data_IF_501604896253
#
_entry.id   IF_501604896253
#
_cell.length_a   1.000
_cell.length_b   1.000
_cell.length_c   1.000
_cell.angle_alpha   90.00
_cell.angle_beta   90.00
_cell.angle_gamma   90.00
#
_symmetry.space_group_name_H-M   'P 1'
#
loop_
_entity.id
_entity.type
_entity.pdbx_description
1 polymer ?
#
# COMPACT_ATOMS: atom_id res chain seq x y z
N UNK A 1 28.90 -12.83 28.89
CA UNK A 1 29.22 -13.06 30.37
C UNK A 1 29.30 -15.08 29.61
N UNK A 2 30.24 -15.52 29.61
CA UNK A 2 31.01 -17.01 29.38
C UNK A 2 30.48 -17.62 28.60
N UNK A 3 31.17 -17.70 27.43
CA UNK A 3 32.06 -19.14 27.07
C UNK A 3 31.65 -19.74 28.08
N UNK A 4 31.96 -21.44 26.54
CA UNK A 4 32.76 -22.62 26.76
C UNK A 4 32.80 -23.22 25.33
N UNK A 5 33.85 -23.58 24.97
CA UNK A 5 33.82 -24.19 23.89
C UNK A 5 34.25 -25.67 24.47
N UNK A 6 33.71 -26.80 23.61
CA UNK A 6 35.05 -27.79 23.37
C UNK A 6 35.30 -28.90 22.69
N UNK A 7 36.20 -28.91 22.18
CA UNK A 7 36.52 -29.77 20.94
C UNK A 7 37.12 -30.95 21.36
N UNK A 8 36.57 -32.48 20.41
CA UNK A 8 37.44 -33.62 20.43
C UNK A 8 36.98 -33.97 18.56
N UNK A 9 38.02 -34.09 18.19
CA UNK A 9 39.38 -34.72 17.81
C UNK A 9 38.78 -36.12 17.35
N UNK A 10 39.70 -36.21 16.02
CA UNK A 10 40.24 -37.62 15.54
C UNK A 10 39.22 -38.85 15.39
N UNK A 11 39.03 -39.66 14.38
CA UNK A 11 39.76 -40.88 14.13
C UNK A 11 39.23 -41.04 12.74
N UNK A 12 40.69 -41.14 11.86
CA UNK A 12 40.80 -40.94 10.68
C UNK A 12 40.71 -42.99 10.54
N UNK A 13 39.76 -43.19 9.41
CA UNK A 13 39.32 -44.73 9.14
C UNK A 13 39.22 -44.54 6.95
N UNK A 14 40.58 -45.09 6.63
CA UNK A 14 40.53 -44.85 5.04
C UNK A 14 40.47 -46.21 4.91
N UNK A 15 39.24 -46.30 4.13
CA UNK A 15 39.00 -47.76 3.91
C UNK A 15 38.78 -47.67 2.26
N UNK A 16 40.15 -48.33 1.44
CA UNK A 16 40.18 -48.14 0.08
C UNK A 16 39.52 -49.37 -0.23
N UNK A 17 38.04 -49.03 -0.85
CA UNK A 17 37.00 -49.61 -1.55
C UNK A 17 37.49 -49.56 -3.09
N UNK A 18 38.40 -50.69 -3.64
CA UNK A 18 38.46 -50.90 -5.19
C UNK A 18 36.93 -51.38 -5.76
N UNK A 19 36.41 -50.28 -5.84
CA UNK A 19 35.71 -50.57 -6.46
C UNK A 19 35.88 -50.83 -8.33
N UNK A 20 35.00 -51.15 -9.34
CA UNK A 20 35.63 -51.98 -10.62
C UNK A 20 35.45 -51.32 -11.62
N UNK A 21 36.47 -50.81 -12.24
CA UNK A 21 36.03 -49.77 -13.32
C UNK A 21 35.05 -49.85 -13.87
N UNK A 22 34.08 -51.13 -14.07
CA UNK A 22 32.82 -50.83 -14.93
C UNK A 22 31.87 -49.82 -14.49
N UNK A 23 31.79 -50.08 -12.95
CA UNK A 23 30.75 -49.27 -12.59
C UNK A 23 30.92 -47.48 -13.17
N UNK A 24 31.99 -47.26 -13.24
CA UNK A 24 32.36 -45.81 -13.05
C UNK A 24 31.92 -45.31 -14.54
N UNK A 25 32.07 -46.02 -15.56
CA UNK A 25 31.87 -45.70 -16.99
C UNK A 25 29.91 -45.31 -17.25
N UNK A 26 29.01 -46.32 -16.31
CA UNK A 26 27.71 -45.34 -16.27
C UNK A 26 27.22 -44.61 -15.25
N UNK A 27 28.12 -44.38 -14.39
CA UNK A 27 27.71 -43.31 -13.45
C UNK A 27 28.33 -42.01 -14.00
N UNK A 28 29.15 -41.94 -14.90
CA UNK A 28 29.53 -40.76 -15.62
C UNK A 28 28.61 -40.21 -16.61
N UNK A 29 27.87 -41.30 -17.17
CA UNK A 29 26.92 -40.62 -18.67
C UNK A 29 25.47 -40.73 -18.00
N UNK A 30 25.05 -40.99 -16.74
CA UNK A 30 23.90 -40.42 -16.04
C UNK A 30 24.24 -39.07 -15.48
N UNK A 31 25.30 -38.70 -14.89
CA UNK A 31 25.76 -37.41 -14.09
C UNK A 31 25.50 -36.30 -15.42
N UNK A 32 26.05 -36.79 -16.30
CA UNK A 32 26.34 -36.07 -17.27
C UNK A 32 24.72 -35.58 -17.95
N UNK A 33 24.27 -36.38 -18.24
CA UNK A 33 22.30 -36.56 -18.83
C UNK A 33 21.97 -35.69 -17.68
N UNK A 34 21.97 -35.98 -15.97
CA UNK A 34 21.46 -34.89 -15.34
C UNK A 34 21.91 -33.65 -15.75
N UNK A 35 23.04 -33.45 -15.63
CA UNK A 35 23.93 -32.11 -15.52
C UNK A 35 22.93 -30.95 -17.01
N UNK A 36 22.60 -31.73 -18.01
CA UNK A 36 22.28 -31.39 -19.72
C UNK A 36 20.78 -31.03 -19.20
N UNK A 37 20.01 -31.91 -18.47
CA UNK A 37 18.59 -31.74 -17.77
C UNK A 37 18.40 -30.31 -17.43
N UNK A 38 19.11 -30.15 -16.23
CA UNK A 38 19.45 -28.86 -15.10
C UNK A 38 19.56 -27.59 -15.97
N UNK A 39 20.54 -27.58 -16.84
CA UNK A 39 20.42 -26.43 -17.51
C UNK A 39 19.48 -26.04 -18.60
N UNK A 40 18.58 -27.81 -19.48
CA UNK A 40 17.61 -26.72 -19.57
C UNK A 40 16.40 -26.02 -19.14
N UNK A 41 16.31 -27.14 -17.19
CA UNK A 41 15.37 -26.10 -16.65
C UNK A 41 15.58 -24.90 -16.05
N UNK A 42 16.96 -24.60 -16.50
CA UNK A 42 17.08 -22.73 -15.70
C UNK A 42 16.69 -21.72 -16.82
N UNK A 43 16.46 -22.01 -18.57
CA UNK A 43 16.03 -21.17 -19.49
C UNK A 43 14.35 -21.21 -19.77
N UNK A 44 13.55 -21.36 -18.87
CA UNK A 44 11.85 -20.80 -19.19
C UNK A 44 12.52 -19.01 -19.05
N UNK A 45 11.82 -18.44 -20.24
CA UNK A 45 11.52 -17.16 -20.66
C UNK A 45 10.77 -16.46 -19.34
N UNK A 46 11.31 -16.17 -18.35
CA UNK A 46 10.33 -15.45 -17.43
C UNK A 46 10.11 -13.97 -18.34
N UNK A 47 8.81 -13.96 -18.69
CA UNK A 47 8.38 -13.13 -19.43
C UNK A 47 8.23 -11.93 -18.41
N UNK A 48 9.09 -11.15 -19.01
CA UNK A 48 9.35 -9.66 -18.47
C UNK A 48 8.09 -8.85 -18.77
N UNK A 49 7.33 -8.31 -17.65
CA UNK A 49 6.29 -7.41 -18.01
C UNK A 49 6.72 -6.23 -18.40
N UNK A 50 6.63 -5.93 -19.88
CA UNK A 50 7.24 -4.78 -20.14
C UNK A 50 6.88 -3.48 -19.61
N UNK A 51 7.78 -2.38 -19.12
CA UNK A 51 7.22 -1.45 -17.96
C UNK A 51 6.29 -0.46 -19.12
N UNK A 52 6.84 -0.35 -20.38
CA UNK A 52 5.72 -0.23 -21.44
C UNK A 52 4.42 -0.59 -21.47
N UNK A 53 3.72 -1.63 -21.15
CA UNK A 53 2.63 -2.58 -20.89
C UNK A 53 2.31 -2.00 -19.53
N UNK A 54 2.62 -2.22 -18.52
CA UNK A 54 2.54 -2.03 -17.47
C UNK A 54 1.92 -0.53 -17.44
N UNK A 55 2.79 0.24 -17.75
CA UNK A 55 2.47 1.91 -18.04
C UNK A 55 1.35 2.14 -18.55
N UNK A 56 1.11 1.66 -19.34
CA UNK A 56 -0.21 1.50 -20.39
C UNK A 56 -0.96 0.82 -19.77
N UNK A 57 -0.98 0.25 -19.05
CA UNK A 57 -2.38 -0.34 -18.18
C UNK A 57 -2.67 0.53 -17.36
N UNK A 58 -1.59 0.70 -16.19
CA UNK A 58 -1.95 2.10 -15.48
C UNK A 58 -2.62 3.42 -15.71
N UNK A 59 -1.98 3.89 -16.76
CA UNK A 59 -2.58 5.17 -17.24
C UNK A 59 -4.29 5.10 -17.82
N UNK A 60 -4.66 3.60 -18.70
CA UNK A 60 -5.56 3.36 -19.12
C UNK A 60 -6.63 3.66 -17.67
N UNK A 61 -6.27 2.95 -16.37
CA UNK A 61 -6.80 3.10 -15.68
C UNK A 61 -7.02 4.04 -14.77
N UNK A 62 -5.83 4.64 -14.64
CA UNK A 62 -6.41 6.30 -14.17
C UNK A 62 -7.10 7.38 -15.11
N UNK A 63 -6.94 7.01 -16.09
CA UNK A 63 -8.18 7.69 -16.89
C UNK A 63 -9.47 7.21 -16.75
N UNK A 64 -9.85 5.86 -16.62
CA UNK A 64 -11.16 5.55 -16.23
C UNK A 64 -11.87 5.39 -14.59
N UNK A 65 -10.73 5.60 -13.84
CA UNK A 65 -11.18 5.73 -12.73
C UNK A 65 -10.53 7.31 -11.99
N UNK A 66 -11.19 8.27 -12.45
CA UNK A 66 -10.18 10.26 -11.99
C UNK A 66 -10.71 9.41 -9.69
N UNK A 67 -9.74 10.20 -9.46
CA UNK A 67 -9.44 10.38 -7.94
C UNK A 67 -9.45 11.79 -7.87
N UNK A 68 -10.31 12.21 -7.00
CA UNK A 68 -10.54 13.42 -5.83
C UNK A 68 -9.87 12.95 -5.18
N UNK A 69 -9.76 13.96 -4.74
CA UNK A 69 -8.34 14.07 -3.19
C UNK A 69 -8.70 15.49 -2.43
N UNK A 70 -9.78 15.31 -1.12
CA UNK A 70 -10.32 16.55 -0.56
C UNK A 70 -8.98 16.43 0.39
N UNK A 71 -8.75 18.04 0.85
CA UNK A 71 -8.32 18.44 1.98
C UNK A 71 -8.28 19.20 2.78
N UNK A 72 -9.08 19.00 3.78
CA UNK A 72 -10.08 20.02 5.15
C UNK A 72 -8.68 20.67 5.47
N UNK A 73 -8.72 22.02 5.61
CA UNK A 73 -8.14 23.20 6.51
C UNK A 73 -9.02 23.72 7.46
N UNK A 74 -9.06 23.51 8.95
CA UNK A 74 -9.74 23.91 10.07
C UNK A 74 -9.25 24.99 10.66
N UNK A 75 -9.70 26.03 11.67
CA UNK A 75 -8.86 27.47 12.02
C UNK A 75 -8.24 26.65 13.80
N UNK A 76 -8.88 25.58 14.13
CA UNK A 76 -8.28 25.12 15.57
C UNK A 76 -8.94 23.78 15.52
N UNK A 77 -8.35 22.45 16.62
CA UNK A 77 -8.21 21.55 16.94
C UNK A 77 -9.43 21.10 18.31
N UNK A 78 -9.96 22.75 18.87
CA UNK A 78 -10.20 22.23 20.33
C UNK A 78 -11.49 23.65 20.26
N UNK A 79 -12.71 22.96 20.61
CA UNK A 79 -13.93 23.94 20.51
C UNK A 79 -14.86 23.76 21.97
N UNK A 80 -15.55 24.99 21.89
CA UNK A 80 -16.66 24.69 23.03
C UNK A 80 -17.64 24.68 22.15
N UNK A 81 -19.00 23.98 22.83
CA UNK A 81 -20.28 23.74 22.55
C UNK A 81 -20.89 25.43 22.19
N UNK A 82 -21.70 25.47 21.27
CA UNK A 82 -22.13 26.46 20.68
C UNK A 82 -21.50 27.22 19.64
N UNK A 83 -19.52 27.15 19.93
CA UNK A 83 -18.71 27.66 18.87
C UNK A 83 -18.97 26.76 17.30
N UNK A 84 -17.89 28.12 16.02
CA UNK A 84 -18.79 27.87 15.24
C UNK A 84 -17.24 27.30 14.66
N UNK A 85 -17.02 26.70 13.61
CA UNK A 85 -15.55 26.11 13.01
C UNK A 85 -15.63 26.35 12.14
N UNK A 86 -14.48 27.31 11.39
CA UNK A 86 -14.17 27.75 10.45
C UNK A 86 -13.26 27.10 9.27
N UNK A 87 -13.53 27.05 8.36
CA UNK A 87 -12.76 25.73 7.81
C UNK A 87 -12.44 26.06 6.07
N UNK A 88 -11.50 25.75 4.98
CA UNK A 88 -11.57 26.05 3.90
C UNK A 88 -11.26 24.48 3.78
N UNK A 89 -11.51 23.97 2.09
CA UNK A 89 -11.24 22.24 1.66
C UNK A 89 -10.89 23.13 0.28
N UNK A 90 -10.20 21.82 -0.10
CA UNK A 90 -8.92 22.04 -1.06
C UNK A 90 -9.45 21.10 -2.06
N UNK A 91 -9.72 20.68 -2.94
CA UNK A 91 -10.20 19.84 -3.73
C UNK A 91 -8.55 19.63 -4.75
N UNK A 92 -7.90 18.49 -4.86
CA UNK A 92 -7.08 18.05 -6.04
C UNK A 92 -7.43 16.66 -7.01
N UNK A 93 -7.36 16.92 -8.30
CA UNK A 93 -8.02 15.87 -9.46
C UNK A 93 -6.65 15.21 -9.66
N UNK A 94 -7.16 13.83 -9.96
CA UNK A 94 -5.78 13.35 -10.68
C UNK A 94 -6.04 14.21 -12.28
N UNK A 95 -5.16 14.25 -13.02
CA UNK A 95 -4.81 14.40 -14.41
C UNK A 95 -5.61 14.08 -15.38
N UNK A 96 -6.52 12.87 -15.12
CA UNK A 96 -7.17 12.41 -16.32
C UNK A 96 -8.98 12.72 -15.80
N UNK A 97 -9.09 13.28 -14.39
CA UNK A 97 -10.42 13.89 -14.10
C UNK A 97 -10.82 14.75 -15.36
N UNK A 98 -11.93 14.37 -16.02
CA UNK A 98 -12.89 15.47 -16.86
C UNK A 98 -13.75 16.51 -16.10
N UNK A 99 -14.61 15.52 -15.09
CA UNK A 99 -15.24 16.45 -14.85
C UNK A 99 -14.82 16.57 -13.06
N UNK A 100 -15.44 17.73 -12.19
CA UNK A 100 -14.51 17.73 -10.90
C UNK A 100 -16.10 17.41 -10.09
N UNK A 101 -15.82 17.54 -8.79
CA UNK A 101 -17.34 17.47 -8.21
C UNK A 101 -17.71 19.31 -7.56
N UNK A 102 -18.63 19.66 -7.73
CA UNK A 102 -18.90 20.75 -7.56
C UNK A 102 -19.39 21.12 -6.21
N UNK A 103 -19.82 20.39 -5.88
CA UNK A 103 -20.27 20.25 -4.24
C UNK A 103 -19.23 19.55 -3.11
N UNK A 104 -18.96 19.94 -2.12
CA UNK A 104 -18.56 19.42 -1.04
C UNK A 104 -19.08 19.50 0.59
N UNK A 105 -19.26 17.54 0.73
CA UNK A 105 -20.33 17.84 2.23
C UNK A 105 -19.18 17.72 3.46
N UNK A 106 -19.94 18.66 4.43
CA UNK A 106 -18.95 18.43 5.63
C UNK A 106 -20.02 17.96 6.59
N UNK A 107 -19.09 17.16 7.75
CA UNK A 107 -19.83 16.07 8.82
C UNK A 107 -19.31 16.39 9.60
N UNK A 108 -19.83 16.83 10.53
CA UNK A 108 -19.57 16.42 12.36
C UNK A 108 -20.06 15.19 12.83
N UNK A 109 -19.41 14.47 12.87
CA UNK A 109 -19.57 12.60 13.81
C UNK A 109 -19.26 12.73 15.36
N UNK A 110 -19.81 11.82 16.01
CA UNK A 110 -19.32 11.25 17.07
C UNK A 110 -18.42 10.45 17.10
N UNK A 111 -17.73 9.83 18.70
CA UNK A 111 -16.69 8.64 18.40
C UNK A 111 -17.55 7.66 18.07
N UNK A 112 -18.96 7.16 17.87
CA UNK A 112 -19.39 6.16 17.36
C UNK A 112 -20.05 6.28 15.69
N UNK A 113 -19.77 7.36 14.76
CA UNK A 113 -19.80 7.32 13.86
C UNK A 113 -21.11 7.87 13.38
N UNK A 114 -21.76 8.41 14.32
CA UNK A 114 -23.09 9.20 14.17
C UNK A 114 -22.88 10.61 13.65
N UNK A 115 -23.52 11.00 12.92
CA UNK A 115 -23.41 12.39 12.28
C UNK A 115 -24.05 13.64 13.24
N UNK A 116 -23.65 14.90 13.66
CA UNK A 116 -24.14 15.21 14.80
C UNK A 116 -24.73 16.43 13.85
N UNK A 117 -23.86 17.10 12.67
CA UNK A 117 -24.13 18.26 11.95
C UNK A 117 -23.62 18.10 10.71
N UNK A 118 -24.44 17.83 9.46
CA UNK A 118 -23.77 18.13 8.42
C UNK A 118 -24.09 19.32 7.86
N UNK A 119 -23.18 19.94 6.89
CA UNK A 119 -23.45 21.57 6.01
C UNK A 119 -23.02 20.91 4.72
N UNK A 120 -23.17 21.73 3.37
CA UNK A 120 -22.86 21.47 1.61
C UNK A 120 -22.00 22.87 1.44
N UNK A 121 -21.20 22.53 1.13
CA UNK A 121 -20.93 24.14 0.33
C UNK A 121 -20.71 24.21 -1.09
N UNK A 122 -20.30 24.99 -1.95
CA UNK A 122 -20.26 24.95 -3.51
C UNK A 122 -18.80 24.73 -3.55
N UNK A 123 -17.84 24.05 -4.38
CA UNK A 123 -17.08 23.70 -4.85
C UNK A 123 -16.41 24.94 -5.84
N UNK A 124 -15.77 25.59 -6.41
CA UNK A 124 -15.15 26.77 -6.61
C UNK A 124 -13.90 26.60 -7.00
N UNK A 125 -13.50 27.02 -8.03
CA UNK A 125 -11.96 26.76 -8.80
C UNK A 125 -11.55 25.39 -7.70
N UNK A 126 -11.74 24.74 -7.60
CA UNK A 126 -11.12 23.64 -6.70
C UNK A 126 -10.76 23.47 -5.24
N UNK A 127 -11.73 24.91 -4.37
CA UNK A 127 -11.82 25.04 -3.10
C UNK A 127 -13.05 25.38 -2.52
N UNK A 128 -13.44 25.35 -1.31
CA UNK A 128 -14.82 26.05 -0.35
C UNK A 128 -14.21 26.57 0.67
N UNK A 129 -14.91 27.86 1.16
CA UNK A 129 -14.78 28.05 2.41
C UNK A 129 -15.97 28.15 3.25
N UNK A 130 -16.02 27.54 4.37
CA UNK A 130 -17.38 27.93 4.88
C UNK A 130 -17.02 27.82 6.70
N UNK A 131 -18.44 27.34 7.57
CA UNK A 131 -18.34 27.55 8.22
C UNK A 131 -19.15 26.36 9.03
N UNK A 132 -19.87 25.63 10.06
CA UNK A 132 -20.45 24.86 10.46
C UNK A 132 -20.17 25.28 12.70
N UNK A 133 -21.77 25.67 12.78
CA UNK A 133 -21.93 26.04 14.34
C UNK A 133 -22.37 24.73 14.33
N UNK A 134 -21.44 24.49 16.09
CA UNK A 134 -21.53 22.91 16.64
C UNK A 134 -22.38 23.27 17.71
N UNK A 135 -23.53 22.22 18.05
CA UNK A 135 -24.92 22.14 19.02
C UNK A 135 -24.27 22.35 20.19
N UNK A 136 -25.05 23.57 20.80
CA UNK A 136 -24.79 23.59 22.06
C UNK A 136 -24.96 22.93 22.93
N UNK A 137 -25.66 21.98 22.54
CA UNK A 137 -26.21 20.36 23.77
C UNK A 137 -25.15 19.61 23.38
N UNK A 138 -23.99 19.66 23.14
CA UNK A 138 -23.05 18.34 22.65
C UNK A 138 -22.04 18.73 23.72
N UNK A 139 -22.43 17.11 23.97
CA UNK A 139 -21.43 17.03 25.31
C UNK A 139 -19.72 16.46 25.30
N UNK A 140 -19.04 17.25 26.12
CA UNK A 140 -17.36 16.98 25.78
C UNK A 140 -17.24 15.53 25.50
N UNK A 141 -16.49 16.00 24.49
CA UNK A 141 -15.24 14.19 23.75
C UNK A 141 -15.23 14.58 22.71
N UNK A 142 -14.55 13.59 21.87
CA UNK A 142 -13.82 13.35 20.82
C UNK A 142 -14.67 13.41 19.47
N UNK A 143 -14.99 14.52 18.48
CA UNK A 143 -15.53 14.25 17.31
C UNK A 143 -14.69 14.55 16.09
N UNK A 144 -15.64 14.10 14.90
CA UNK A 144 -14.38 13.80 13.42
C UNK A 144 -15.19 15.19 12.55
N UNK A 145 -14.18 15.92 12.41
CA UNK A 145 -14.84 16.38 10.99
C UNK A 145 -14.27 15.29 9.78
N UNK A 146 -15.05 15.47 9.21
CA UNK A 146 -15.36 14.93 7.55
C UNK A 146 -15.64 15.74 6.34
N UNK A 147 -14.63 16.02 5.51
CA UNK A 147 -15.00 16.24 4.00
C UNK A 147 -15.28 15.24 2.82
N UNK A 148 -16.42 15.30 2.22
CA UNK A 148 -16.27 14.45 1.02
C UNK A 148 -17.40 14.83 0.25
N UNK A 149 -16.86 14.09 -1.45
CA UNK A 149 -17.93 14.56 -2.41
C UNK A 149 -18.37 13.67 -2.88
#
# INVERSE_FOLDING_TARGET
MTIVADSWNTVSHYYLFSLPLFIMKTHSALTILCLLCTIHCAAAPQKAVSDTLLSARFNRYARENPIEKLYLHQDRTNYYAGETIWFKVYQTLSSSATEASRIVYIDLSNSKGEIVKQVKYPLADGAASGSLSIPEHLHAGHYQLRAYT
#
